data_IF_852005627455
#
_entry.id   IF_852005627455
#
_cell.length_a   1.000
_cell.length_b   1.000
_cell.length_c   1.000
_cell.angle_alpha   90.00
_cell.angle_beta   90.00
_cell.angle_gamma   90.00
#
_symmetry.space_group_name_H-M   'P 1'
#
loop_
_entity.id
_entity.type
_entity.pdbx_description
1 polymer ?
#
# COMPACT_ATOMS: atom_id res chain seq x y z
N UNK A 1 -29.19 64.64 10.30
CA UNK A 1 -29.60 63.78 10.73
C UNK A 1 -29.64 62.98 9.42
N UNK A 2 -29.37 61.53 9.24
CA UNK A 2 -29.70 60.60 8.23
C UNK A 2 -28.66 60.65 7.12
N UNK A 3 -27.14 60.06 7.47
CA UNK A 3 -26.91 58.96 7.24
C UNK A 3 -27.59 58.10 5.83
N UNK A 4 -26.77 58.08 4.71
CA UNK A 4 -26.62 57.29 3.73
C UNK A 4 -25.15 57.10 3.12
N UNK A 5 -24.45 55.51 4.02
CA UNK A 5 -23.20 55.22 3.31
C UNK A 5 -22.67 55.35 2.32
N UNK A 6 -22.05 55.98 1.86
CA UNK A 6 -21.16 55.72 0.74
C UNK A 6 -20.42 54.65 0.65
N UNK A 7 -21.41 53.64 0.00
CA UNK A 7 -20.96 52.17 -0.04
C UNK A 7 -19.34 51.76 -0.61
N UNK A 8 -17.75 51.36 0.19
CA UNK A 8 -17.02 51.78 -1.12
C UNK A 8 -16.39 50.92 -1.21
N UNK A 9 -16.82 49.84 -1.67
CA UNK A 9 -16.40 48.55 -2.58
C UNK A 9 -17.33 47.88 -3.16
N UNK A 10 -18.02 47.99 -4.42
CA UNK A 10 -18.60 47.72 -5.54
C UNK A 10 -17.67 47.25 -6.26
N UNK A 11 -16.98 46.13 -5.77
CA UNK A 11 -15.80 44.99 -7.43
C UNK A 11 -16.62 45.22 -7.79
N UNK A 12 -16.08 45.70 -9.14
CA UNK A 12 -16.49 45.59 -10.20
C UNK A 12 -15.47 44.31 -11.34
N UNK A 13 -15.64 43.19 -10.70
CA UNK A 13 -15.73 41.98 -11.54
C UNK A 13 -16.06 42.48 -12.69
N UNK A 14 -15.19 42.39 -13.55
CA UNK A 14 -15.35 42.69 -15.27
C UNK A 14 -16.72 41.31 -15.73
N UNK A 15 -17.30 41.74 -16.38
CA UNK A 15 -18.16 40.64 -16.81
C UNK A 15 -17.57 40.20 -18.26
N UNK A 16 -17.29 39.32 -18.66
CA UNK A 16 -16.35 38.18 -19.15
C UNK A 16 -15.37 37.93 -19.15
N UNK A 17 -14.60 36.86 -18.50
CA UNK A 17 -13.89 36.27 -19.01
C UNK A 17 -13.77 35.65 -20.33
N UNK A 18 -13.58 36.66 -20.96
CA UNK A 18 -13.09 35.85 -22.47
C UNK A 18 -11.96 35.29 -22.11
N UNK A 19 -11.77 33.50 -22.46
CA UNK A 19 -11.01 33.66 -22.18
C UNK A 19 -9.68 34.06 -23.58
N UNK A 20 -8.17 34.74 -22.82
CA UNK A 20 -7.28 35.10 -23.59
C UNK A 20 -7.08 34.17 -24.61
N UNK A 21 -7.34 34.69 -26.01
CA UNK A 21 -6.70 33.84 -27.07
C UNK A 21 -5.27 34.01 -26.97
N UNK A 22 -5.09 31.94 -26.55
CA UNK A 22 -3.60 32.46 -25.73
C UNK A 22 -2.73 32.26 -27.22
N UNK A 23 -1.55 32.87 -27.25
CA UNK A 23 -0.97 32.63 -28.22
C UNK A 23 -0.86 30.90 -28.77
N UNK A 24 -0.56 30.94 -29.74
CA UNK A 24 -0.88 29.66 -31.01
C UNK A 24 0.27 28.77 -30.67
N UNK A 25 1.64 29.57 -30.50
CA UNK A 25 2.69 28.99 -29.35
C UNK A 25 2.56 28.16 -28.22
N UNK A 26 1.60 28.84 -27.31
CA UNK A 26 1.07 28.35 -26.21
C UNK A 26 0.33 26.99 -26.37
N UNK A 27 -0.56 27.07 -27.07
CA UNK A 27 -1.84 25.87 -27.26
C UNK A 27 -0.74 25.28 -28.06
N UNK A 28 0.33 25.13 -29.26
CA UNK A 28 1.17 24.10 -29.49
C UNK A 28 2.13 23.51 -28.07
N UNK A 29 2.37 23.94 -27.39
CA UNK A 29 3.03 23.50 -26.06
C UNK A 29 2.42 22.31 -25.12
N UNK A 30 1.23 22.80 -25.18
CA UNK A 30 0.02 22.63 -24.49
C UNK A 30 -0.32 21.26 -24.68
N UNK A 31 -0.66 21.21 -26.30
CA UNK A 31 -1.12 19.97 -26.82
C UNK A 31 0.08 19.20 -27.01
N UNK A 32 1.60 19.31 -27.32
CA UNK A 32 2.36 18.44 -27.25
C UNK A 32 2.81 17.76 -26.08
N UNK A 33 2.33 18.82 -24.61
CA UNK A 33 2.47 18.13 -23.28
C UNK A 33 1.43 17.06 -22.92
N UNK A 34 0.42 17.24 -23.41
CA UNK A 34 -1.03 16.38 -23.43
C UNK A 34 -0.59 15.12 -24.26
N UNK A 35 0.44 14.62 -25.48
CA UNK A 35 0.68 14.50 -26.28
C UNK A 35 1.27 13.43 -25.28
N UNK A 36 2.76 14.12 -24.51
CA UNK A 36 3.33 13.19 -23.87
C UNK A 36 3.10 12.50 -22.52
N UNK A 37 1.99 13.07 -22.15
CA UNK A 37 1.18 12.85 -20.81
C UNK A 37 0.42 11.51 -21.02
N UNK A 38 -0.67 11.65 -21.89
CA UNK A 38 -0.81 9.91 -22.63
C UNK A 38 0.27 9.13 -23.15
N UNK A 39 0.92 9.35 -23.44
CA UNK A 39 2.58 8.95 -23.39
C UNK A 39 3.18 8.05 -22.11
N UNK A 40 3.14 8.62 -21.06
CA UNK A 40 3.35 8.80 -19.53
C UNK A 40 2.88 7.29 -19.31
N UNK A 41 0.80 8.09 -19.31
CA UNK A 41 -0.25 6.64 -18.66
C UNK A 41 0.37 5.48 -19.44
N UNK A 42 0.27 5.44 -20.55
CA UNK A 42 0.33 3.72 -21.68
C UNK A 42 1.71 3.46 -20.95
N UNK A 43 2.85 3.85 -20.76
CA UNK A 43 4.11 3.24 -20.38
C UNK A 43 3.84 3.01 -19.01
N UNK A 44 3.04 3.39 -18.20
CA UNK A 44 2.89 3.18 -16.49
C UNK A 44 1.75 1.88 -16.72
N UNK A 45 0.73 2.27 -17.66
CA UNK A 45 -0.15 0.55 -18.02
C UNK A 45 0.54 -0.01 -17.73
N UNK A 46 1.49 -0.23 -19.24
CA UNK A 46 1.99 -1.58 -19.35
C UNK A 46 3.13 -2.01 -19.03
N UNK A 47 3.69 -1.14 -17.47
CA UNK A 47 4.84 -1.38 -16.48
C UNK A 47 3.79 -2.50 -15.70
N UNK A 48 2.90 -1.51 -15.35
CA UNK A 48 2.04 -2.48 -14.13
C UNK A 48 1.73 -3.65 -14.65
N UNK A 49 0.79 -3.57 -15.73
CA UNK A 49 0.66 -5.19 -15.88
C UNK A 49 1.86 -6.10 -15.76
N UNK A 50 3.13 -5.79 -16.42
CA UNK A 50 4.33 -6.78 -16.87
C UNK A 50 4.70 -6.88 -15.07
N UNK A 51 4.41 -5.69 -13.91
CA UNK A 51 4.88 -6.16 -12.52
C UNK A 51 3.56 -7.33 -11.84
N UNK A 52 2.64 -6.46 -12.15
CA UNK A 52 2.21 -7.53 -11.66
C UNK A 52 2.03 -8.69 -12.53
N UNK A 53 2.21 -9.53 -13.39
CA UNK A 53 2.31 -10.52 -13.86
C UNK A 53 3.65 -11.41 -13.26
N UNK A 54 4.72 -10.46 -12.78
CA UNK A 54 5.81 -10.98 -12.40
C UNK A 54 5.63 -11.22 -10.65
N UNK A 55 4.65 -10.37 -10.07
CA UNK A 55 3.91 -10.67 -9.11
C UNK A 55 3.48 -12.47 -8.30
N UNK A 56 2.64 -12.59 -9.64
CA UNK A 56 1.82 -13.67 -9.33
C UNK A 56 2.74 -14.69 -9.69
N UNK A 57 3.62 -14.67 -10.39
CA UNK A 57 4.52 -15.87 -11.18
C UNK A 57 5.51 -16.17 -9.45
N UNK A 58 5.50 -15.10 -8.73
CA UNK A 58 6.68 -14.89 -8.22
C UNK A 58 5.75 -15.70 -6.36
N UNK A 59 4.34 -14.72 -6.63
CA UNK A 59 3.36 -16.10 -5.60
C UNK A 59 3.06 -17.16 -5.57
N UNK A 60 2.97 -17.73 -6.95
CA UNK A 60 3.12 -18.94 -7.39
C UNK A 60 4.18 -19.88 -7.30
N UNK A 61 5.09 -19.24 -7.42
CA UNK A 61 6.21 -20.09 -6.96
C UNK A 61 7.10 -20.13 -5.26
N UNK A 62 6.71 -19.12 -4.53
CA UNK A 62 6.52 -19.28 -2.74
C UNK A 62 5.52 -19.54 -2.41
N UNK A 63 4.44 -20.17 -3.18
CA UNK A 63 3.11 -20.82 -2.57
C UNK A 63 3.74 -21.89 -1.39
N UNK A 64 2.60 -20.57 0.01
CA UNK A 64 3.06 -20.73 0.81
C UNK A 64 2.99 -22.56 1.63
N UNK A 65 2.70 -22.90 0.40
CA UNK A 65 2.37 -24.84 1.15
C UNK A 65 3.51 -25.25 1.02
N UNK A 66 4.27 -25.05 0.15
CA UNK A 66 6.12 -25.18 0.11
C UNK A 66 6.98 -24.91 1.29
N UNK A 67 6.69 -23.26 1.13
CA UNK A 67 7.17 -23.15 2.62
C UNK A 67 7.10 -23.66 3.63
N UNK A 68 5.50 -24.00 3.68
CA UNK A 68 5.19 -24.49 5.33
C UNK A 68 5.35 -25.82 5.56
N UNK A 69 5.30 -26.40 4.19
CA UNK A 69 6.11 -28.18 4.74
C UNK A 69 7.54 -28.29 4.87
N UNK A 70 8.27 -27.23 4.30
CA UNK A 70 9.84 -27.16 4.21
C UNK A 70 10.14 -26.97 5.69
N UNK A 71 9.34 -26.08 5.80
CA UNK A 71 9.82 -25.04 7.56
C UNK A 71 9.48 -25.88 8.35
N UNK A 72 7.95 -26.60 8.57
CA UNK A 72 7.28 -27.91 9.20
C UNK A 72 8.57 -28.70 9.17
N UNK A 73 9.01 -29.44 8.11
CA UNK A 73 9.49 -30.74 8.10
C UNK A 73 10.79 -30.47 9.01
N UNK A 74 11.67 -29.12 8.78
CA UNK A 74 12.77 -28.59 9.42
C UNK A 74 12.69 -28.46 11.01
N UNK A 75 11.49 -27.79 11.28
CA UNK A 75 11.01 -27.55 12.84
C UNK A 75 10.64 -29.23 13.57
N UNK A 76 9.88 -29.81 12.54
CA UNK A 76 9.20 -30.97 13.47
C UNK A 76 10.75 -32.19 13.70
N UNK A 77 11.46 -32.03 12.67
CA UNK A 77 12.81 -32.78 12.54
C UNK A 77 14.03 -31.84 13.68
N UNK A 78 13.89 -31.18 14.17
CA UNK A 78 14.23 -30.46 15.58
C UNK A 78 13.64 -30.84 16.78
N UNK A 79 12.51 -31.08 16.63
CA UNK A 79 11.63 -30.89 18.05
C UNK A 79 11.11 -32.28 18.17
N UNK A 80 10.88 -33.13 17.15
CA UNK A 80 10.78 -34.94 17.25
C UNK A 80 11.91 -35.86 17.23
N UNK A 81 12.32 -36.97 18.20
CA UNK A 81 12.79 -37.88 18.08
C UNK A 81 12.70 -38.72 16.95
N UNK A 82 13.94 -39.45 16.43
CA UNK A 82 13.08 -40.14 14.94
C UNK A 82 12.22 -41.16 15.53
N UNK A 83 12.05 -41.76 16.62
CA UNK A 83 10.93 -42.72 16.89
C UNK A 83 9.28 -41.82 16.94
N UNK A 84 9.42 -40.28 16.61
CA UNK A 84 8.61 -39.48 16.68
C UNK A 84 7.38 -38.79 17.92
N UNK A 85 8.49 -39.30 18.89
CA UNK A 85 8.11 -38.43 20.49
C UNK A 85 8.43 -37.38 20.75
N UNK A 86 8.14 -36.18 20.86
CA UNK A 86 8.16 -34.98 21.09
C UNK A 86 9.42 -35.19 22.74
N UNK A 87 11.04 -34.36 22.42
CA UNK A 87 11.68 -34.69 23.35
C UNK A 87 10.92 -34.03 24.70
N UNK A 88 11.63 -34.70 25.67
CA UNK A 88 10.91 -34.20 27.28
C UNK A 88 11.34 -32.52 27.37
N UNK A 89 12.47 -32.13 26.97
CA UNK A 89 13.16 -30.98 27.22
C UNK A 89 12.19 -29.97 26.58
N UNK A 90 12.11 -30.26 25.37
CA UNK A 90 10.80 -29.49 24.67
C UNK A 90 9.10 -29.64 24.61
N UNK A 91 8.76 -30.62 25.03
CA UNK A 91 7.43 -30.25 25.98
C UNK A 91 7.30 -29.26 27.18
N UNK A 92 8.54 -29.39 27.91
CA UNK A 92 9.01 -28.41 28.95
C UNK A 92 8.60 -26.78 28.32
N UNK A 93 9.57 -26.91 27.40
CA UNK A 93 10.05 -25.36 27.01
C UNK A 93 8.22 -24.47 26.59
N UNK A 94 7.63 -26.30 25.41
CA UNK A 94 6.48 -25.35 24.93
C UNK A 94 5.50 -24.83 25.82
N UNK A 95 5.05 -25.43 26.84
CA UNK A 95 4.49 -25.64 28.13
C UNK A 95 4.37 -24.06 28.81
N UNK A 96 6.10 -23.71 29.21
CA UNK A 96 6.51 -22.18 29.62
C UNK A 96 6.13 -21.44 28.27
N UNK A 97 6.34 -21.64 27.21
CA UNK A 97 6.07 -20.72 26.38
C UNK A 97 4.57 -19.99 26.12
N UNK A 98 3.57 -21.28 25.96
CA UNK A 98 2.24 -21.18 26.39
C UNK A 98 1.84 -19.98 27.22
N UNK A 99 1.95 -20.56 28.49
CA UNK A 99 2.21 -19.96 29.61
C UNK A 99 2.35 -18.27 30.24
N UNK A 100 3.59 -18.26 29.15
CA UNK A 100 4.25 -16.84 29.22
C UNK A 100 3.34 -16.24 28.09
N UNK A 101 2.88 -16.60 26.85
CA UNK A 101 1.90 -15.79 26.36
C UNK A 101 0.51 -15.67 26.47
N UNK A 102 0.20 -17.11 27.12
CA UNK A 102 -1.23 -16.48 27.78
C UNK A 102 -1.54 -15.66 28.74
N UNK A 103 -0.01 -15.29 29.59
CA UNK A 103 0.10 -14.35 30.67
C UNK A 103 0.10 -13.10 30.22
N UNK A 104 1.43 -12.55 29.01
CA UNK A 104 1.12 -11.49 27.95
C UNK A 104 -0.26 -11.04 27.22
N UNK A 105 -1.30 -12.14 27.00
CA UNK A 105 -2.54 -11.43 26.49
C UNK A 105 -3.24 -11.21 27.59
N UNK A 106 -3.39 -11.75 28.46
CA UNK A 106 -3.91 -11.55 29.97
C UNK A 106 -3.71 -10.64 30.21
N UNK A 107 -2.05 -9.64 30.32
CA UNK A 107 -1.87 -9.03 30.51
C UNK A 107 -2.16 -7.20 30.17
N UNK A 108 -2.51 -7.78 28.23
CA UNK A 108 -3.03 -6.86 27.43
C UNK A 108 -4.23 -6.40 27.37
N UNK A 109 -5.31 -7.76 27.85
CA UNK A 109 -6.40 -7.37 27.96
C UNK A 109 -6.99 -6.46 29.40
N UNK A 110 -5.96 -6.28 30.33
CA UNK A 110 -6.26 -5.81 31.56
C UNK A 110 -6.02 -4.51 31.81
N UNK A 111 -5.07 -3.84 30.57
CA UNK A 111 -4.48 -2.93 30.23
C UNK A 111 -5.35 -2.23 29.48
#
# INVERSE_FOLDING_TARGET
MSAAEQNPSESVLPASRQPMPMAPEVQAELDKRGRSARQIESDIAARTERLSANIDELTARLSPSRLVKDTTAGLRARVTTPEGNPRLEVLGAVAGAALVIGLLLWRSRRH
#
